data_IF_402805165874
#
_entry.id   IF_402805165874
#
_cell.length_a   1.000
_cell.length_b   1.000
_cell.length_c   1.000
_cell.angle_alpha   90.00
_cell.angle_beta   90.00
_cell.angle_gamma   90.00
#
_symmetry.space_group_name_H-M   'P 1'
#
loop_
_entity.id
_entity.type
_entity.pdbx_description
1 polymer ?
#
# COMPACT_ATOMS: atom_id res chain seq x y z
N UNK A 1 -7.21 20.00 4.17
CA UNK A 1 -6.91 20.04 2.22
C UNK A 1 -6.84 18.77 2.41
N UNK A 2 -6.53 17.79 1.17
CA UNK A 2 -6.96 16.59 0.70
C UNK A 2 -5.53 16.40 -0.30
N UNK A 3 -4.42 15.71 0.00
CA UNK A 3 -3.68 15.13 -0.78
C UNK A 3 -3.71 14.79 -2.60
N UNK A 4 -3.80 15.05 -3.62
CA UNK A 4 -3.76 14.56 -5.04
C UNK A 4 -2.90 13.54 -5.02
N UNK A 5 -3.46 12.13 -5.34
CA UNK A 5 -2.79 11.07 -5.20
C UNK A 5 -2.77 10.04 -6.37
N UNK A 6 -3.80 10.09 -6.94
CA UNK A 6 -4.31 9.53 -8.39
C UNK A 6 -2.82 9.06 -9.18
N UNK A 7 -2.69 10.44 -10.02
CA UNK A 7 -1.49 9.87 -11.12
C UNK A 7 -0.41 9.59 -10.64
N UNK A 8 -0.24 10.14 -9.32
CA UNK A 8 1.12 9.11 -8.48
C UNK A 8 1.15 7.66 -8.28
N UNK A 9 0.11 7.33 -7.73
CA UNK A 9 -0.22 5.75 -7.70
C UNK A 9 -0.72 5.22 -9.17
N UNK A 10 -1.40 6.05 -10.04
CA UNK A 10 -0.81 5.55 -11.46
C UNK A 10 0.27 5.25 -11.99
N UNK A 11 1.36 6.16 -11.85
CA UNK A 11 2.56 6.33 -12.19
C UNK A 11 3.46 4.60 -11.33
N UNK A 12 2.97 4.60 -9.87
CA UNK A 12 3.66 3.30 -9.09
C UNK A 12 3.66 2.26 -9.37
N UNK A 13 2.03 1.84 -9.86
CA UNK A 13 1.55 0.69 -10.92
C UNK A 13 2.33 0.56 -12.12
N UNK A 14 2.31 1.41 -12.90
CA UNK A 14 3.23 1.26 -13.93
C UNK A 14 4.75 1.10 -13.68
N UNK A 15 5.38 1.32 -12.84
CA UNK A 15 6.62 1.17 -12.58
C UNK A 15 6.22 -0.52 -12.04
N UNK A 16 5.16 -1.37 -10.83
CA UNK A 16 5.32 -2.08 -10.29
C UNK A 16 5.59 -3.71 -11.68
N UNK A 17 4.39 -3.17 -12.41
CA UNK A 17 4.83 -3.33 -13.95
C UNK A 17 5.45 -4.21 -15.05
N UNK A 18 6.35 -2.85 -14.98
CA UNK A 18 7.64 -2.77 -15.60
C UNK A 18 8.47 -2.99 -15.25
N UNK A 19 8.88 -3.74 -13.65
CA UNK A 19 9.65 -4.49 -12.43
C UNK A 19 9.34 -6.12 -12.81
N UNK A 20 7.65 -6.43 -13.18
CA UNK A 20 7.68 -8.05 -13.32
C UNK A 20 8.07 -7.94 -14.58
N UNK A 21 7.75 -7.17 -15.73
CA UNK A 21 8.14 -7.71 -16.85
C UNK A 21 10.18 -7.82 -16.98
N UNK A 22 10.95 -6.95 -16.12
CA UNK A 22 12.13 -7.07 -16.32
C UNK A 22 12.64 -8.31 -15.85
N UNK A 23 12.06 -8.72 -14.90
CA UNK A 23 12.05 -9.54 -13.83
C UNK A 23 12.34 -10.63 -14.08
N UNK A 24 10.81 -10.88 -15.55
CA UNK A 24 10.50 -12.04 -16.16
C UNK A 24 11.73 -12.82 -16.78
N UNK A 25 13.04 -11.96 -17.14
CA UNK A 25 14.06 -12.55 -17.30
C UNK A 25 15.17 -12.14 -17.41
N UNK A 26 15.27 -12.38 -15.88
CA UNK A 26 16.55 -12.27 -14.79
C UNK A 26 16.28 -13.28 -14.12
N UNK A 27 17.29 -13.68 -13.23
CA UNK A 27 17.95 -14.88 -12.27
C UNK A 27 16.95 -14.22 -10.58
N UNK A 28 17.37 -15.63 -9.86
CA UNK A 28 16.54 -15.62 -8.83
C UNK A 28 16.86 -14.32 -7.67
N UNK A 29 18.39 -13.48 -7.51
CA UNK A 29 18.07 -12.48 -6.86
C UNK A 29 17.39 -11.34 -7.42
N UNK A 30 17.07 -11.03 -8.42
CA UNK A 30 16.12 -10.18 -8.46
C UNK A 30 14.54 -10.46 -8.25
N UNK A 31 13.75 -11.62 -8.74
CA UNK A 31 13.06 -12.60 -7.90
C UNK A 31 12.79 -12.28 -6.76
N UNK A 32 14.17 -12.29 -5.51
CA UNK A 32 13.90 -12.12 -4.59
C UNK A 32 13.61 -10.27 -3.81
N UNK A 33 14.59 -9.62 -4.68
CA UNK A 33 13.99 -8.34 -4.91
C UNK A 33 13.02 -7.36 -5.19
N UNK A 34 12.41 -8.69 -5.83
CA UNK A 34 10.80 -7.66 -6.64
C UNK A 34 9.64 -8.19 -5.27
N UNK A 35 10.00 -9.52 -5.33
CA UNK A 35 9.28 -9.93 -3.76
C UNK A 35 9.46 -9.05 -2.57
N UNK A 36 10.57 -8.34 -2.11
CA UNK A 36 10.75 -7.79 -1.40
C UNK A 36 10.10 -6.62 -0.84
N UNK A 37 9.32 -5.82 -2.82
CA UNK A 37 8.38 -5.06 -2.35
C UNK A 37 7.03 -5.14 -1.65
N UNK A 38 6.41 -6.38 -1.78
CA UNK A 38 5.96 -6.37 -0.72
C UNK A 38 5.25 -6.01 0.70
N UNK A 39 6.62 -6.28 1.40
CA UNK A 39 6.84 -5.98 2.67
C UNK A 39 7.27 -4.47 2.44
N UNK A 40 7.63 -3.52 1.59
CA UNK A 40 7.45 -2.29 1.23
C UNK A 40 6.26 -1.64 1.23
N UNK A 41 5.55 -2.50 0.16
CA UNK A 41 4.23 -1.87 -0.09
C UNK A 41 3.39 -2.02 1.20
N UNK A 42 3.60 -3.00 1.96
CA UNK A 42 2.17 -3.21 3.57
C UNK A 42 2.40 -2.26 4.41
N UNK A 43 4.31 -1.75 4.41
CA UNK A 43 4.74 -0.85 5.47
C UNK A 43 4.32 0.39 5.18
N UNK A 44 4.06 1.29 3.58
CA UNK A 44 3.83 2.09 3.82
C UNK A 44 2.60 2.34 3.35
N UNK A 45 1.66 1.18 3.24
CA UNK A 45 0.30 1.44 3.87
C UNK A 45 -0.18 1.52 5.09
N UNK A 46 0.61 1.06 6.16
CA UNK A 46 0.62 1.08 7.47
C UNK A 46 1.08 2.24 7.73
N UNK A 47 2.09 3.18 6.87
CA UNK A 47 2.02 4.87 7.46
C UNK A 47 0.64 5.69 6.64
N UNK A 48 0.18 5.28 5.48
CA UNK A 48 -1.12 5.73 5.26
C UNK A 48 -1.91 5.41 6.02
N UNK A 49 -2.11 4.43 6.83
CA UNK A 49 -3.43 4.09 7.93
C UNK A 49 -3.62 5.15 8.81
N UNK A 50 -1.98 5.07 9.50
CA UNK A 50 -1.81 6.28 10.59
C UNK A 50 -1.66 7.29 10.44
N UNK A 51 -1.53 8.10 9.38
CA UNK A 51 -1.36 9.39 8.92
C UNK A 51 -2.93 9.75 8.71
N UNK A 52 -3.92 8.92 7.88
CA UNK A 52 -5.01 9.18 7.73
C UNK A 52 -5.73 9.27 9.53
N UNK A 53 -5.72 8.50 10.00
CA UNK A 53 -5.57 8.07 11.31
C UNK A 53 -6.07 9.82 12.27
N UNK A 54 -4.53 10.02 12.42
CA UNK A 54 -3.92 10.98 12.90
C UNK A 54 -4.03 12.40 12.92
N UNK A 55 -4.06 12.27 11.18
CA UNK A 55 -4.11 13.60 10.56
C UNK A 55 -5.65 14.54 9.91
N UNK A 56 -6.33 13.17 9.59
CA UNK A 56 -7.54 13.73 8.99
C UNK A 56 -8.78 13.10 10.03
N UNK A 57 -8.67 12.34 11.25
CA UNK A 57 -9.45 11.76 11.78
C UNK A 57 -10.15 10.97 11.31
N UNK A 58 -9.72 10.23 10.51
CA UNK A 58 -10.80 9.07 9.66
C UNK A 58 -11.38 7.82 10.48
N UNK A 59 -11.96 7.65 10.79
CA UNK A 59 -12.41 6.32 11.57
C UNK A 59 -12.27 5.24 10.79
N UNK A 60 -11.89 4.04 11.45
CA UNK A 60 -12.10 2.75 11.41
C UNK A 60 -13.01 1.83 10.53
N UNK A 61 -14.13 2.49 10.39
CA UNK A 61 -15.03 2.59 8.96
C UNK A 61 -14.96 2.46 8.45
N UNK A 62 -14.17 4.38 8.09
CA UNK A 62 -13.78 4.54 6.61
C UNK A 62 -12.40 3.85 5.90
N UNK A 63 -11.59 3.44 6.88
CA UNK A 63 -9.89 2.65 6.69
C UNK A 63 -10.81 1.24 5.80
N UNK A 64 -11.98 0.52 6.79
CA UNK A 64 -12.44 -0.97 6.74
C UNK A 64 -13.42 -1.09 4.89
N UNK A 65 -13.96 0.51 4.79
CA UNK A 65 -14.52 0.58 3.32
C UNK A 65 -13.25 0.97 2.28
N UNK A 66 -12.75 1.38 2.55
CA UNK A 66 -11.39 1.77 1.78
C UNK A 66 -10.54 0.32 1.65
N UNK A 67 -10.43 -0.56 2.50
CA UNK A 67 -9.64 -1.51 1.86
C UNK A 67 -10.45 -2.82 2.12
N UNK A 68 -11.94 -2.80 1.62
CA UNK A 68 -12.60 -3.97 1.52
C UNK A 68 -13.17 -4.67 2.59
N UNK A 69 -12.56 -4.44 4.20
CA UNK A 69 -12.92 -5.29 5.27
C UNK A 69 -13.63 -4.91 6.35
N UNK A 70 -13.87 -5.64 6.88
CA UNK A 70 -14.65 -5.37 8.62
C UNK A 70 -13.77 -4.06 9.08
N UNK A 71 -14.76 -3.62 9.99
CA UNK A 71 -14.13 -2.04 10.46
C UNK A 71 -13.24 -2.62 11.39
N UNK A 72 -13.80 -3.83 12.40
CA UNK A 72 -12.83 -4.71 13.57
C UNK A 72 -11.56 -5.28 12.88
N UNK A 73 -11.88 -5.84 11.35
CA UNK A 73 -10.64 -6.27 10.85
C UNK A 73 -9.86 -5.40 10.60
N UNK A 74 -9.77 -4.14 10.32
CA UNK A 74 -9.06 -2.82 9.99
C UNK A 74 -8.49 -2.22 11.45
N UNK A 75 -9.18 -2.11 12.60
CA UNK A 75 -9.02 -1.83 13.56
C UNK A 75 -7.44 -2.53 14.39
N UNK A 76 -7.66 -4.44 14.47
CA UNK A 76 -7.30 -5.21 14.35
C UNK A 76 -5.86 -5.36 14.10
N UNK A 77 -5.84 -4.99 12.16
CA UNK A 77 -4.51 -4.98 11.78
C UNK A 77 -3.65 -3.64 12.10
N UNK A 78 -4.16 -2.23 12.03
CA UNK A 78 -3.84 -0.95 12.00
C UNK A 78 -3.77 -0.26 13.31
N UNK A 79 -4.57 -0.66 14.53
CA UNK A 79 -4.58 0.10 15.17
C UNK A 79 -3.92 -0.23 16.68
N UNK A 80 -2.85 -0.46 16.44
CA UNK A 80 -1.12 -0.62 17.30
C UNK A 80 -0.90 0.78 17.45
#
# INVERSE_FOLDING_TARGET
MAVETEEYLSMLRRMIRAGGRRVAQADEPELAALMSLRAELDDAIVTAVTGQRAELERSWAWVGSALGITRQAAQQRYGK
#
